data_IF_825877502020
#
_entry.id   IF_825877502020
#
_cell.length_a   1.000
_cell.length_b   1.000
_cell.length_c   1.000
_cell.angle_alpha   90.00
_cell.angle_beta   90.00
_cell.angle_gamma   90.00
#
_symmetry.space_group_name_H-M   'P 1'
#
loop_
_entity.id
_entity.type
_entity.pdbx_description
1 polymer ?
#
# COMPACT_ATOMS: atom_id res chain seq x y z
N UNK A 1 10.53 30.38 -19.06
CA UNK A 1 10.80 29.60 -19.68
C UNK A 1 9.91 28.40 -19.45
N UNK A 2 9.09 27.64 -19.46
CA UNK A 2 7.96 26.74 -18.73
C UNK A 2 8.72 25.24 -19.19
N UNK A 3 9.21 24.56 -18.69
CA UNK A 3 9.05 23.34 -19.02
C UNK A 3 7.75 22.52 -18.69
N UNK A 4 7.52 21.78 -20.18
CA UNK A 4 6.52 20.99 -20.72
C UNK A 4 7.01 19.38 -20.32
N UNK A 5 5.86 19.55 -19.07
CA UNK A 5 5.89 17.78 -18.54
C UNK A 5 5.36 16.64 -19.67
N UNK A 6 6.29 16.20 -20.31
CA UNK A 6 5.64 14.79 -21.01
C UNK A 6 4.66 13.93 -20.18
N UNK A 7 3.53 14.16 -20.56
CA UNK A 7 2.12 12.98 -19.36
C UNK A 7 1.74 12.26 -20.29
N UNK A 8 2.59 11.43 -21.43
CA UNK A 8 2.22 10.47 -22.52
C UNK A 8 2.69 9.13 -22.39
N UNK A 9 2.67 8.53 -21.39
CA UNK A 9 3.32 7.08 -21.59
C UNK A 9 2.23 6.53 -22.27
N UNK A 10 2.52 6.74 -23.75
CA UNK A 10 1.69 5.84 -24.38
C UNK A 10 1.20 4.18 -24.06
N UNK A 11 0.32 4.32 -23.87
CA UNK A 11 -0.18 2.44 -23.24
C UNK A 11 -0.32 1.72 -24.53
N UNK A 12 1.00 1.16 -24.85
CA UNK A 12 1.07 0.31 -26.08
C UNK A 12 0.33 -1.15 -26.00
N UNK A 13 0.20 -1.90 -27.15
CA UNK A 13 -0.93 -2.74 -27.83
C UNK A 13 -0.32 -3.79 -27.05
N UNK A 14 0.90 -4.00 -26.55
CA UNK A 14 1.06 -5.37 -25.69
C UNK A 14 1.20 -4.83 -24.10
N UNK A 15 0.61 -3.84 -23.52
CA UNK A 15 0.42 -3.53 -22.55
C UNK A 15 -1.25 -4.25 -22.03
N UNK A 16 -2.33 -3.73 -23.33
CA UNK A 16 -3.40 -4.15 -23.92
C UNK A 16 -3.73 -5.91 -23.86
N UNK A 17 -3.06 -5.97 -24.13
CA UNK A 17 -2.92 -7.58 -24.46
C UNK A 17 -2.37 -8.48 -23.30
N UNK A 18 -1.55 -8.14 -22.38
CA UNK A 18 -1.10 -8.61 -20.71
C UNK A 18 -2.36 -8.18 -20.08
N UNK A 19 -2.87 -7.29 -19.70
CA UNK A 19 -3.84 -7.03 -19.18
C UNK A 19 -5.23 -7.74 -19.61
N UNK A 20 -5.60 -8.02 -20.68
CA UNK A 20 -6.44 -9.50 -21.18
C UNK A 20 -6.52 -10.86 -20.46
N UNK A 21 -4.83 -10.83 -20.25
CA UNK A 21 -4.53 -12.35 -19.62
C UNK A 21 -4.52 -11.69 -18.75
N UNK A 22 -3.96 -11.55 -17.50
CA UNK A 22 -3.80 -10.90 -16.27
C UNK A 22 -4.46 -9.94 -15.89
N UNK A 23 -5.57 -10.33 -15.63
CA UNK A 23 -6.76 -8.56 -15.19
C UNK A 23 -6.57 -8.63 -13.82
N UNK A 24 -5.96 -9.72 -13.06
CA UNK A 24 -5.40 -9.36 -11.56
C UNK A 24 -4.55 -8.46 -11.37
N UNK A 25 -3.26 -8.22 -12.52
CA UNK A 25 -2.28 -7.78 -12.16
C UNK A 25 -2.26 -5.84 -12.06
N UNK A 26 -3.48 -5.66 -12.00
CA UNK A 26 -3.55 -4.16 -11.85
C UNK A 26 -5.13 -3.89 -12.00
N UNK A 27 -5.04 -2.85 -12.41
CA UNK A 27 -6.66 -1.90 -12.17
C UNK A 27 -7.56 -2.64 -13.49
N UNK A 28 -9.10 -2.99 -13.00
CA UNK A 28 -9.78 -3.60 -13.97
C UNK A 28 -10.04 -2.40 -15.21
N UNK A 29 -10.35 -3.05 -16.42
CA UNK A 29 -10.66 -2.12 -17.07
C UNK A 29 -12.33 -1.38 -16.39
N UNK A 30 -13.06 -1.81 -16.09
CA UNK A 30 -14.06 -1.13 -15.65
C UNK A 30 -13.68 0.40 -14.80
N UNK A 31 -13.27 -0.13 -13.47
CA UNK A 31 -12.20 0.46 -12.32
C UNK A 31 -11.69 1.86 -13.76
N UNK A 32 -10.45 1.58 -14.49
CA UNK A 32 -10.03 2.70 -15.30
C UNK A 32 -11.16 3.48 -16.50
N UNK A 33 -12.29 3.18 -16.89
CA UNK A 33 -12.98 3.83 -17.78
C UNK A 33 -13.61 4.47 -16.67
N UNK A 34 -14.31 4.19 -15.30
CA UNK A 34 -15.06 4.93 -14.43
C UNK A 34 -14.06 6.38 -13.69
N UNK A 35 -13.17 5.50 -13.52
CA UNK A 35 -11.97 6.91 -13.15
C UNK A 35 -11.86 7.67 -14.16
N UNK A 36 -11.09 7.46 -15.60
CA UNK A 36 -11.21 8.48 -16.29
C UNK A 36 -12.82 9.77 -16.39
N UNK A 37 -13.98 9.13 -16.45
CA UNK A 37 -15.18 9.62 -16.69
C UNK A 37 -15.64 10.20 -14.96
N UNK A 38 -14.78 9.73 -14.06
CA UNK A 38 -15.88 10.76 -12.89
C UNK A 38 -14.54 10.56 -11.70
N UNK A 39 -13.19 10.68 -12.07
CA UNK A 39 -12.21 10.61 -11.01
C UNK A 39 -11.55 11.38 -11.31
N UNK A 40 -11.50 12.80 -10.28
CA UNK A 40 -10.24 13.55 -9.74
C UNK A 40 -9.12 12.89 -8.99
N UNK A 41 -8.34 13.51 -9.67
CA UNK A 41 -6.81 13.06 -8.90
C UNK A 41 -6.53 13.54 -7.31
N UNK A 42 -6.55 13.42 -6.59
CA UNK A 42 -6.17 14.07 -4.80
C UNK A 42 -5.07 13.83 -4.80
N UNK A 43 -4.42 12.99 -4.86
CA UNK A 43 -2.41 12.87 -4.51
C UNK A 43 -2.37 11.56 -4.98
N UNK A 44 -1.01 11.66 -4.33
CA UNK A 44 -0.21 10.39 -4.34
C UNK A 44 0.71 10.05 -3.26
N UNK A 45 1.14 8.80 -2.93
CA UNK A 45 1.46 8.39 -1.84
C UNK A 45 3.27 7.92 -1.82
N UNK A 46 4.13 7.91 -0.84
CA UNK A 46 5.65 7.45 -1.05
C UNK A 46 5.92 6.03 -1.87
N UNK A 47 4.40 5.49 -2.16
CA UNK A 47 4.75 3.83 -2.86
C UNK A 47 4.18 4.09 -4.27
N UNK A 48 3.52 5.60 -4.42
CA UNK A 48 3.81 5.81 -5.93
C UNK A 48 1.92 5.25 -6.23
N UNK A 49 0.92 4.91 -5.35
CA UNK A 49 -0.22 4.77 -5.09
C UNK A 49 -1.16 5.63 -5.56
N UNK A 50 -2.26 6.14 -6.26
CA UNK A 50 -2.45 7.36 -6.65
C UNK A 50 -4.19 7.45 -6.18
N UNK A 51 -4.30 8.32 -5.56
CA UNK A 51 -5.89 8.50 -4.57
C UNK A 51 -6.40 9.44 -5.57
N UNK A 52 -8.09 8.94 -5.98
CA UNK A 52 -9.16 9.71 -6.42
C UNK A 52 -10.09 9.59 -5.56
N UNK A 53 -11.01 10.58 -6.06
CA UNK A 53 -12.43 10.64 -5.17
C UNK A 53 -12.94 11.55 -6.70
N UNK A 54 -14.47 11.48 -6.09
CA UNK A 54 -15.49 11.65 -7.35
C UNK A 54 -16.12 13.22 -7.09
N UNK A 55 -16.67 14.00 -7.82
CA UNK A 55 -16.80 15.47 -7.68
C UNK A 55 -17.98 15.63 -6.29
N UNK A 56 -18.57 14.51 -5.74
CA UNK A 56 -19.32 14.74 -5.43
C UNK A 56 -19.32 13.93 -3.91
N UNK A 57 -18.37 13.61 -3.87
CA UNK A 57 -17.02 12.86 -2.95
C UNK A 57 -18.02 11.46 -1.98
N UNK A 58 -18.55 11.03 -2.41
CA UNK A 58 -19.04 10.08 -2.42
C UNK A 58 -18.82 8.95 -2.81
N UNK A 59 -17.37 9.02 -3.23
CA UNK A 59 -16.45 7.32 -3.36
C UNK A 59 -15.19 8.10 -3.32
N UNK A 60 -14.17 7.77 -2.74
CA UNK A 60 -12.88 7.77 -2.42
C UNK A 60 -12.31 6.52 -3.05
N UNK A 61 -10.84 6.22 -3.12
CA UNK A 61 -10.92 4.55 -3.90
C UNK A 61 -9.30 4.98 -4.57
N UNK A 62 -8.23 4.26 -4.62
CA UNK A 62 -6.82 4.10 -5.00
C UNK A 62 -6.39 3.17 -5.79
N UNK A 63 -5.77 3.69 -6.77
CA UNK A 63 -5.06 2.65 -7.97
C UNK A 63 -3.63 2.46 -7.35
N UNK A 64 -3.31 1.02 -7.22
CA UNK A 64 -2.29 0.47 -7.08
C UNK A 64 -1.19 0.80 -8.12
N UNK A 65 0.43 1.07 -7.65
CA UNK A 65 1.13 0.44 -8.01
C UNK A 65 2.04 -0.82 -8.02
N UNK A 66 1.47 -1.47 -8.93
CA UNK A 66 1.87 -2.44 -9.24
C UNK A 66 0.75 -4.10 -7.99
N UNK A 67 1.19 -4.62 -7.30
CA UNK A 67 0.58 -6.37 -6.41
C UNK A 67 -0.30 -4.82 -6.07
N UNK A 68 -1.93 -5.12 -6.41
CA UNK A 68 -2.65 -4.89 -5.07
C UNK A 68 -2.87 -5.69 -4.17
N UNK A 69 -2.71 -4.26 -3.06
CA UNK A 69 -2.74 -5.09 -1.96
C UNK A 69 -3.22 -3.68 -0.71
N UNK A 70 -4.23 -4.25 0.10
CA UNK A 70 -4.81 -2.87 0.75
C UNK A 70 -3.90 -2.48 2.33
N UNK A 71 -3.21 -3.39 2.64
CA UNK A 71 -2.19 -2.68 3.78
C UNK A 71 -0.79 -2.24 2.79
N UNK A 72 -0.84 -1.20 1.74
CA UNK A 72 0.02 -0.69 1.26
C UNK A 72 0.19 0.95 1.08
N UNK A 73 -1.46 0.66 1.80
CA UNK A 73 -1.99 2.38 1.91
C UNK A 73 -1.29 2.66 3.33
N UNK A 74 -0.60 3.77 3.02
CA UNK A 74 -0.04 4.13 3.92
C UNK A 74 -0.78 5.17 4.70
N UNK A 75 -0.77 5.05 6.45
CA UNK A 75 -1.54 5.74 7.47
C UNK A 75 -1.97 7.00 7.10
N UNK A 76 -1.55 7.79 6.84
CA UNK A 76 -2.00 9.21 5.90
C UNK A 76 -2.98 8.97 5.33
N UNK A 77 -2.50 8.17 4.42
CA UNK A 77 -4.17 8.19 3.34
C UNK A 77 -4.87 7.12 3.54
N UNK A 78 -4.78 6.64 4.43
CA UNK A 78 -5.34 5.31 4.59
C UNK A 78 -6.95 6.12 5.59
N UNK A 79 -6.32 6.63 6.37
CA UNK A 79 -7.63 7.48 7.69
C UNK A 79 -8.13 8.55 6.42
N UNK A 80 -8.01 9.37 5.42
CA UNK A 80 -8.69 10.12 4.01
C UNK A 80 -9.34 9.03 3.79
N UNK A 81 -8.83 7.75 3.13
CA UNK A 81 -9.87 7.10 2.26
C UNK A 81 -10.95 6.71 2.93
N UNK A 82 -10.80 6.28 4.01
CA UNK A 82 -12.32 5.91 5.60
C UNK A 82 -12.61 6.81 5.63
N UNK A 83 -12.23 7.55 5.36
CA UNK A 83 -13.32 9.23 6.01
C UNK A 83 -13.08 9.22 7.19
N UNK A 84 -11.82 9.03 7.83
CA UNK A 84 -11.52 9.01 9.21
C UNK A 84 -11.20 10.70 9.53
N UNK A 85 -10.94 11.83 8.44
CA UNK A 85 -10.54 13.04 8.08
C UNK A 85 -11.15 13.23 6.84
N UNK A 86 -11.44 14.64 6.82
CA UNK A 86 -12.35 15.36 4.96
C UNK A 86 -10.47 15.88 4.18
N UNK A 87 -9.87 16.70 4.62
CA UNK A 87 -8.54 16.49 4.29
C UNK A 87 -7.85 15.88 3.95
N UNK A 88 -7.11 15.57 2.99
CA UNK A 88 -6.32 15.14 2.16
C UNK A 88 -4.69 15.00 2.81
N UNK A 89 -3.97 14.17 3.00
CA UNK A 89 -2.28 14.53 3.43
C UNK A 89 -1.40 15.20 2.50
N UNK A 90 -2.18 15.61 1.00
CA UNK A 90 -1.36 16.47 0.67
C UNK A 90 -2.27 18.16 1.16
N UNK A 91 -3.05 18.29 1.63
CA UNK A 91 -3.51 19.65 1.79
C UNK A 91 -3.03 19.99 3.34
N UNK A 92 -3.58 18.70 4.35
CA UNK A 92 -2.73 18.45 5.50
C UNK A 92 -2.84 17.23 5.97
N UNK A 93 -1.26 17.83 5.91
CA UNK A 93 0.06 16.43 6.11
C UNK A 93 -0.08 16.03 7.82
N UNK A 94 -0.57 14.70 8.36
CA UNK A 94 -0.25 14.81 9.44
C UNK A 94 1.04 15.09 10.41
N UNK A 95 0.86 15.12 11.67
CA UNK A 95 2.59 15.36 12.36
C UNK A 95 2.64 14.17 12.85
N UNK A 96 3.58 14.00 12.20
CA UNK A 96 4.93 12.79 12.57
C UNK A 96 5.50 12.56 14.10
N UNK A 97 5.25 11.54 15.00
CA UNK A 97 6.54 12.22 15.71
C UNK A 97 7.85 11.40 15.53
N UNK A 98 9.29 11.35 16.31
CA UNK A 98 9.79 10.69 16.04
C UNK A 98 10.18 9.27 16.48
N UNK A 99 9.36 8.98 17.14
CA UNK A 99 9.57 7.34 17.14
C UNK A 99 8.65 6.78 16.13
N UNK A 100 7.84 6.88 15.56
CA UNK A 100 7.17 6.46 14.57
C UNK A 100 7.91 5.68 14.05
N UNK A 101 7.36 4.30 13.20
CA UNK A 101 8.07 4.00 12.22
C UNK A 101 7.40 3.79 10.75
N UNK A 102 8.68 3.89 9.66
CA UNK A 102 8.37 3.35 8.75
C UNK A 102 6.84 2.85 8.03
N UNK A 103 6.08 3.10 7.61
CA UNK A 103 4.97 2.32 7.00
C UNK A 103 5.84 0.83 6.48
N UNK A 104 5.08 -0.34 6.75
CA UNK A 104 5.32 -1.24 6.85
C UNK A 104 4.07 -2.38 6.04
N UNK A 105 4.14 -3.20 4.93
CA UNK A 105 3.16 -3.61 4.52
C UNK A 105 2.69 -5.00 5.15
N UNK A 106 2.15 -5.95 4.74
CA UNK A 106 1.37 -6.82 5.58
C UNK A 106 2.11 -7.98 5.08
N UNK A 107 3.32 -8.70 5.85
CA UNK A 107 3.85 -9.67 5.38
C UNK A 107 3.33 -10.81 5.75
N UNK A 108 2.23 -11.41 5.98
CA UNK A 108 1.16 -12.25 6.79
C UNK A 108 1.58 -13.33 5.22
N UNK A 109 2.21 -14.63 5.57
CA UNK A 109 2.50 -15.87 4.60
C UNK A 109 3.45 -15.54 3.58
N UNK A 110 4.94 -14.48 4.19
CA UNK A 110 6.14 -14.55 3.39
C UNK A 110 6.75 -15.04 4.49
N UNK A 111 8.00 -15.02 3.56
CA UNK A 111 9.21 -15.55 4.46
C UNK A 111 9.66 -14.11 5.50
N UNK A 112 9.49 -13.34 5.13
CA UNK A 112 9.87 -11.97 6.48
C UNK A 112 8.31 -11.89 7.34
N UNK A 113 7.86 -12.89 7.33
CA UNK A 113 6.69 -12.62 8.51
C UNK A 113 6.56 -12.78 10.09
N UNK A 114 6.20 -11.88 10.97
CA UNK A 114 6.60 -11.70 11.82
C UNK A 114 6.77 -13.44 12.77
N UNK A 115 7.53 -13.42 13.53
CA UNK A 115 7.78 -14.84 14.38
C UNK A 115 8.05 -14.64 15.44
N UNK A 116 7.23 -14.99 16.48
CA UNK A 116 7.38 -14.75 17.71
C UNK A 116 8.28 -15.52 18.78
N UNK A 117 8.74 -14.94 19.76
CA UNK A 117 10.08 -15.59 20.72
C UNK A 117 9.58 -17.06 21.11
N UNK A 118 10.38 -17.72 20.63
CA UNK A 118 9.90 -19.44 20.86
C UNK A 118 9.35 -20.23 19.79
N UNK A 119 9.28 -19.89 18.45
CA UNK A 119 8.27 -20.20 17.60
C UNK A 119 9.73 -20.68 16.37
N UNK A 120 9.12 -21.56 16.20
CA UNK A 120 10.23 -22.71 15.67
C UNK A 120 10.59 -22.11 13.77
N UNK A 121 9.85 -21.08 13.74
CA UNK A 121 10.48 -20.01 12.16
C UNK A 121 10.90 -19.26 12.89
N UNK A 122 11.64 -18.51 14.21
CA UNK A 122 12.33 -17.15 14.58
C UNK A 122 13.63 -18.35 14.17
N UNK A 123 14.56 -17.32 13.78
CA UNK A 123 16.09 -17.73 13.33
C UNK A 123 16.54 -18.39 14.77
N UNK A 124 16.19 -17.72 16.13
CA UNK A 124 17.04 -17.78 17.05
C UNK A 124 16.10 -18.49 18.17
N UNK A 125 15.99 -19.58 18.26
CA UNK A 125 15.18 -20.56 19.51
C UNK A 125 15.37 -19.57 20.74
N UNK A 126 14.14 -19.09 21.29
CA UNK A 126 14.62 -18.89 23.06
C UNK A 126 14.60 -19.92 23.32
N UNK A 127 16.09 -19.89 24.58
CA UNK A 127 16.04 -20.82 25.36
C UNK A 127 14.92 -21.09 26.53
N UNK A 128 14.58 -21.96 26.86
CA UNK A 128 13.47 -22.79 27.44
C UNK A 128 14.26 -22.40 28.95
N UNK A 129 13.99 -21.24 29.95
CA UNK A 129 15.26 -21.02 31.13
C UNK A 129 14.21 -21.46 32.43
N UNK A 130 12.94 -21.77 32.52
CA UNK A 130 12.22 -22.30 33.69
C UNK A 130 12.84 -22.94 34.53
N UNK A 131 13.30 -23.54 34.18
CA UNK A 131 14.65 -24.83 35.54
C UNK A 131 15.45 -25.07 34.69
N UNK A 132 16.62 -25.25 35.71
CA UNK A 132 18.30 -25.89 35.04
C UNK A 132 18.03 -27.01 35.71
N UNK A 133 18.33 -28.05 34.44
CA UNK A 133 18.61 -29.37 34.77
C UNK A 133 20.03 -30.09 35.21
N UNK A 134 19.88 -30.69 36.13
CA UNK A 134 21.42 -31.34 36.57
C UNK A 134 22.29 -31.89 35.97
N UNK A 135 23.20 -31.44 35.79
CA UNK A 135 24.11 -32.39 34.18
C UNK A 135 24.97 -32.83 35.78
N UNK A 136 25.41 -34.31 35.54
CA UNK A 136 26.54 -35.02 35.89
C UNK A 136 28.16 -34.59 34.99
N UNK A 137 28.64 -34.81 36.13
CA UNK A 137 30.54 -34.72 35.84
C UNK A 137 30.54 -36.18 35.52
#
# INVERSE_FOLDING_TARGET
>A
MTRLTNWRRAMGIGYTIKRIFTWWDGQSFGTQFWTWRNGKKVGEDGQGNIFYRNADDSRRWVIFNGAIEASRIDPDWHGWLHRTWDEPPTDKPLIHKPWEQPHQVNLTGTVDAYAPAGSLRAATPKSRSDYEAWSPE
#
